data_IF_572897305609
#
_entry.id   IF_572897305609
#
_cell.length_a   1.000
_cell.length_b   1.000
_cell.length_c   1.000
_cell.angle_alpha   90.00
_cell.angle_beta   90.00
_cell.angle_gamma   90.00
#
_symmetry.space_group_name_H-M   'P 1'
#
loop_
_entity.id
_entity.type
_entity.pdbx_description
1 polymer ?
#
# COMPACT_ATOMS: atom_id res chain seq x y z
N UNK A 1 1.66 61.17 -11.73
CA UNK A 1 3.02 60.40 -11.57
C UNK A 1 2.97 59.48 -10.17
N UNK A 2 2.84 60.07 -9.01
CA UNK A 2 2.33 59.25 -7.61
C UNK A 2 1.79 58.17 -7.63
N UNK A 3 0.69 58.26 -8.53
CA UNK A 3 -0.59 56.98 -8.75
C UNK A 3 -0.16 55.67 -9.33
N UNK A 4 0.41 55.62 -10.29
CA UNK A 4 1.78 54.82 -10.81
C UNK A 4 2.76 54.33 -10.37
N UNK A 5 3.45 55.26 -9.66
CA UNK A 5 4.45 54.54 -8.64
C UNK A 5 3.50 54.19 -6.94
N UNK A 6 2.76 54.17 -6.76
CA UNK A 6 1.49 53.16 -5.87
C UNK A 6 1.31 51.97 -6.44
N UNK A 7 0.95 52.27 -7.48
CA UNK A 7 0.35 50.85 -8.37
C UNK A 7 1.82 49.58 -8.51
N UNK A 8 2.69 50.62 -8.71
CA UNK A 8 3.73 49.39 -8.81
C UNK A 8 4.25 48.64 -7.91
N UNK A 9 4.36 49.48 -6.87
CA UNK A 9 4.85 49.35 -5.49
C UNK A 9 4.10 48.45 -4.94
N UNK A 10 2.69 48.36 -5.37
CA UNK A 10 1.88 47.22 -4.44
C UNK A 10 2.07 46.04 -5.56
N UNK A 11 2.33 46.05 -6.90
CA UNK A 11 2.54 44.67 -7.92
C UNK A 11 3.35 44.55 -7.33
N UNK A 12 4.40 45.44 -6.85
CA UNK A 12 6.13 44.39 -6.89
C UNK A 12 5.54 43.77 -5.48
N UNK A 13 5.17 44.00 -4.61
CA UNK A 13 4.55 43.39 -3.22
C UNK A 13 4.10 42.13 -3.17
N UNK A 14 3.00 42.06 -4.41
CA UNK A 14 1.88 40.80 -4.56
C UNK A 14 2.64 39.99 -5.05
N UNK A 15 3.92 40.42 -5.93
CA UNK A 15 4.64 39.33 -7.05
C UNK A 15 5.46 38.71 -6.02
N UNK A 16 6.06 39.51 -4.58
CA UNK A 16 6.94 38.89 -4.29
C UNK A 16 6.47 38.06 -2.71
N UNK A 17 5.38 38.04 -2.38
CA UNK A 17 4.21 37.38 -1.64
C UNK A 17 3.70 36.00 -2.49
N UNK A 18 3.24 35.71 -3.37
CA UNK A 18 3.40 34.82 -4.59
C UNK A 18 4.53 34.07 -4.72
N UNK A 19 5.65 34.83 -4.84
CA UNK A 19 6.85 33.46 -4.73
C UNK A 19 7.31 32.58 -3.64
N UNK A 20 6.86 33.30 -2.37
CA UNK A 20 7.21 32.78 -1.04
C UNK A 20 6.13 31.71 -0.47
N UNK A 21 5.11 31.28 -1.23
CA UNK A 21 4.20 30.19 -0.76
C UNK A 21 4.33 29.01 -1.59
N UNK A 22 5.51 28.90 -2.06
CA UNK A 22 5.52 27.23 -2.77
C UNK A 22 6.49 26.38 -2.54
N UNK A 23 7.12 26.44 -1.65
CA UNK A 23 7.87 25.31 -0.61
C UNK A 23 7.63 24.62 0.35
N UNK A 24 6.27 24.44 0.86
CA UNK A 24 6.40 23.61 2.19
C UNK A 24 4.68 22.55 1.90
N UNK A 25 4.67 21.67 1.01
CA UNK A 25 4.21 20.50 1.14
C UNK A 25 5.42 19.71 1.37
N UNK A 26 5.76 19.63 2.38
CA UNK A 26 6.27 18.12 2.74
C UNK A 26 5.43 17.24 3.07
N UNK A 27 5.41 16.70 1.77
CA UNK A 27 4.90 14.95 1.54
C UNK A 27 6.26 14.32 2.07
N UNK A 28 6.63 14.18 3.06
CA UNK A 28 7.60 13.03 3.87
C UNK A 28 6.44 11.79 3.43
N UNK A 29 6.53 11.51 2.26
CA UNK A 29 6.41 9.63 1.68
C UNK A 29 7.76 9.44 2.51
N UNK A 30 7.97 8.96 3.54
CA UNK A 30 9.16 7.81 3.53
C UNK A 30 9.14 6.88 2.70
N UNK A 31 10.17 6.62 2.25
CA UNK A 31 10.44 5.74 1.57
C UNK A 31 10.37 4.54 2.16
N UNK A 32 8.91 3.67 1.32
CA UNK A 32 8.21 2.77 1.78
C UNK A 32 9.33 1.77 1.28
N UNK A 33 9.97 1.15 2.81
CA UNK A 33 10.96 -0.26 2.35
C UNK A 33 9.83 -1.23 2.12
N UNK A 34 9.78 -1.05 0.17
CA UNK A 34 9.08 -2.51 -0.30
C UNK A 34 9.66 -3.63 0.01
N UNK A 35 9.72 -4.11 1.25
CA UNK A 35 10.10 -5.62 1.41
C UNK A 35 9.51 -6.87 0.29
N UNK A 36 9.78 -7.42 -0.22
CA UNK A 36 9.50 -8.54 -1.44
C UNK A 36 8.50 -9.71 -0.39
N UNK A 37 8.42 -9.29 0.49
CA UNK A 37 8.14 -10.67 1.90
C UNK A 37 6.88 -9.89 2.94
N UNK A 38 5.81 -10.74 2.82
CA UNK A 38 5.22 -10.00 4.35
C UNK A 38 5.55 -10.20 5.43
N UNK A 39 5.80 -9.00 6.14
CA UNK A 39 6.61 -8.20 7.33
C UNK A 39 5.06 -8.68 8.65
N UNK A 40 4.01 -8.08 7.84
CA UNK A 40 2.77 -8.09 9.14
C UNK A 40 1.57 -9.39 8.05
N UNK A 41 0.71 -9.71 9.30
CA UNK A 41 -0.05 -10.92 8.55
C UNK A 41 -1.50 -10.52 9.21
N UNK A 42 -2.58 -10.43 8.06
CA UNK A 42 -4.05 -10.25 8.62
C UNK A 42 -4.74 -11.52 9.00
N UNK A 43 -5.21 -10.91 9.95
CA UNK A 43 -6.87 -12.17 10.32
C UNK A 43 -7.72 -12.21 9.65
N UNK A 44 -8.34 -11.39 9.07
CA UNK A 44 -9.10 -11.26 8.40
C UNK A 44 -9.72 -11.86 7.40
N UNK A 45 -10.51 -12.48 7.15
CA UNK A 45 -11.37 -13.75 6.15
C UNK A 45 -11.20 -12.87 4.73
N UNK A 46 -10.65 -13.57 3.57
CA UNK A 46 -10.54 -13.55 2.18
C UNK A 46 -11.58 -13.97 1.73
N UNK A 47 -12.41 -12.94 1.13
CA UNK A 47 -13.36 -13.57 0.58
C UNK A 47 -13.41 -14.13 -1.24
N UNK A 48 -12.32 -12.89 -1.74
CA UNK A 48 -11.99 -12.74 -2.94
C UNK A 48 -11.33 -14.37 -3.17
N UNK A 49 -11.97 -14.38 -4.57
CA UNK A 49 -11.21 -16.05 -5.53
C UNK A 49 -9.61 -16.13 -5.31
N UNK A 50 -9.28 -17.44 -4.72
CA UNK A 50 -8.10 -17.65 -4.19
C UNK A 50 -7.50 -17.96 -5.89
N UNK A 51 -6.73 -17.19 -6.30
CA UNK A 51 -5.95 -17.75 -7.64
C UNK A 51 -4.45 -18.72 -7.81
N UNK A 52 -3.88 -18.45 -6.40
CA UNK A 52 -2.99 -18.96 -6.09
C UNK A 52 -2.56 -18.83 -4.55
N UNK A 53 -1.98 -19.96 -3.86
CA UNK A 53 -1.65 -19.91 -2.65
C UNK A 53 0.00 -20.41 -2.46
N UNK A 54 0.34 -19.49 -1.85
CA UNK A 54 2.20 -19.91 -1.36
C UNK A 54 2.02 -19.71 -0.09
N UNK A 55 2.86 -20.81 0.84
CA UNK A 55 3.22 -20.62 1.99
C UNK A 55 4.66 -19.68 2.03
N UNK A 56 5.05 -18.99 3.11
CA UNK A 56 6.59 -18.18 3.09
C UNK A 56 6.66 -18.71 4.53
N UNK A 57 8.06 -19.07 4.73
CA UNK A 57 9.07 -19.53 5.71
C UNK A 57 9.21 -17.88 6.31
N UNK A 58 9.42 -17.99 7.71
CA UNK A 58 9.54 -16.80 8.50
C UNK A 58 11.40 -16.70 8.10
N UNK A 59 11.82 -15.26 8.23
CA UNK A 59 13.02 -15.29 7.85
C UNK A 59 13.35 -12.99 8.09
N UNK A 60 13.60 -12.96 9.07
CA UNK A 60 13.32 -11.49 9.49
C UNK A 60 13.82 -10.80 8.42
N UNK A 61 13.43 -9.53 7.90
CA UNK A 61 11.90 -9.07 8.79
C UNK A 61 10.76 -9.71 8.00
N UNK A 62 10.91 -10.81 6.98
CA UNK A 62 9.44 -11.53 6.74
C UNK A 62 9.07 -12.18 7.98
N UNK A 63 7.79 -12.43 8.27
CA UNK A 63 6.93 -13.25 9.19
C UNK A 63 6.18 -15.02 8.43
N UNK A 64 6.54 -15.53 9.16
CA UNK A 64 5.53 -16.48 8.89
C UNK A 64 3.96 -16.54 8.36
N UNK A 65 3.58 -16.74 7.19
CA UNK A 65 2.57 -16.18 6.68
C UNK A 65 1.87 -17.30 5.28
N UNK A 66 0.44 -17.45 4.98
CA UNK A 66 0.11 -18.04 4.00
C UNK A 66 -0.60 -16.48 2.61
N UNK A 67 0.44 -17.08 2.25
CA UNK A 67 0.26 -15.46 0.89
C UNK A 67 -1.06 -16.11 -0.14
N UNK A 68 -2.44 -15.28 -0.39
CA UNK A 68 -3.21 -15.43 -1.30
C UNK A 68 -3.55 -14.56 -1.75
N UNK A 69 -2.84 -15.08 -3.66
CA UNK A 69 -2.96 -14.14 -4.48
C UNK A 69 -4.62 -14.37 -5.17
N UNK A 70 -4.99 -13.11 -5.36
CA UNK A 70 -6.47 -12.44 -5.92
C UNK A 70 -6.50 -11.69 -7.00
N UNK A 71 -7.42 -11.67 -7.64
CA UNK A 71 -7.08 -10.25 -8.76
C UNK A 71 -6.98 -8.96 -7.83
N UNK A 72 -7.36 -8.87 -7.00
CA UNK A 72 -6.83 -7.47 -6.34
C UNK A 72 -5.73 -7.02 -5.99
N UNK A 73 -5.18 -8.28 -5.84
CA UNK A 73 -3.71 -8.29 -4.92
C UNK A 73 -3.16 -9.90 -4.38
N UNK A 74 -2.06 -9.74 -3.27
CA UNK A 74 -1.79 -10.96 -2.47
C UNK A 74 -2.00 -10.09 -1.60
N UNK A 75 -2.28 -11.17 -0.35
CA UNK A 75 -2.50 -11.00 0.84
C UNK A 75 -2.39 -12.07 2.02
N UNK A 76 -1.11 -11.33 2.97
CA UNK A 76 -0.47 -11.48 3.55
C UNK A 76 -1.35 -12.31 5.14
N UNK A 77 -1.99 -13.71 4.87
CA UNK A 77 -2.28 -14.21 5.89
C UNK A 77 -1.93 -14.99 7.02
N UNK A 78 -2.20 -14.72 8.22
CA UNK A 78 -2.07 -15.68 9.55
C UNK A 78 -2.02 -17.28 9.59
N UNK A 79 -1.38 -17.98 9.08
CA UNK A 79 -1.75 -19.45 9.39
C UNK A 79 -1.89 -20.26 10.82
N UNK A 80 -2.19 -19.40 11.71
CA UNK A 80 -3.06 -19.59 13.09
C UNK A 80 -4.82 -19.48 12.68
N UNK A 81 -4.93 -19.12 11.42
CA UNK A 81 -6.76 -18.86 11.62
C UNK A 81 -7.39 -19.87 11.43
N UNK A 82 -8.40 -20.30 11.81
CA UNK A 82 -9.14 -21.19 11.75
C UNK A 82 -9.51 -21.98 10.63
N UNK A 83 -10.09 -20.90 9.85
CA UNK A 83 -10.55 -20.87 8.20
C UNK A 83 -9.49 -20.56 6.99
N UNK A 84 -8.21 -20.53 7.44
CA UNK A 84 -7.31 -20.97 6.95
C UNK A 84 -6.67 -22.09 5.84
N UNK A 85 -7.18 -22.89 7.40
CA UNK A 85 -6.78 -24.06 6.68
C UNK A 85 -8.49 -24.69 5.55
N UNK A 86 -9.05 -24.69 5.89
CA UNK A 86 -10.54 -25.15 5.26
C UNK A 86 -10.18 -24.32 3.81
N UNK A 87 -9.96 -23.01 3.59
CA UNK A 87 -9.64 -22.84 2.04
C UNK A 87 -8.80 -22.90 1.60
N UNK A 88 -7.68 -23.51 2.22
CA UNK A 88 -6.12 -24.18 1.44
C UNK A 88 -6.69 -25.72 0.84
N UNK A 89 -7.39 -26.51 1.73
CA UNK A 89 -8.08 -27.59 1.55
C UNK A 89 -9.27 -27.42 0.44
N UNK A 90 -9.65 -26.55 0.41
CA UNK A 90 -10.48 -26.76 -0.71
C UNK A 90 -10.19 -25.60 -2.15
N UNK A 91 -9.22 -24.90 -1.99
CA UNK A 91 -8.35 -24.76 -3.08
C UNK A 91 -7.41 -25.48 -3.84
N UNK A 92 -6.98 -26.60 -2.98
CA UNK A 92 -6.72 -27.59 -3.78
C UNK A 92 -7.24 -28.42 -4.32
N UNK A 93 -8.44 -29.25 -3.56
CA UNK A 93 -9.77 -29.97 -3.59
C UNK A 93 -9.95 -29.55 -5.29
N UNK A 94 -10.19 -28.07 -5.40
CA UNK A 94 -10.52 -27.30 -6.66
C UNK A 94 -9.44 -27.24 -7.79
N UNK A 95 -8.71 -27.29 -7.90
CA UNK A 95 -7.24 -27.59 -8.39
C UNK A 95 -7.16 -28.73 -8.98
N UNK A 96 -7.30 -30.17 -8.22
CA UNK A 96 -7.32 -31.61 -8.54
C UNK A 96 -8.26 -31.87 -9.32
N UNK A 97 -9.60 -31.11 -9.17
CA UNK A 97 -10.64 -31.64 -9.81
C UNK A 97 -10.56 -31.11 -11.64
N UNK A 98 -9.87 -30.00 -11.59
CA UNK A 98 -9.77 -28.82 -12.98
C UNK A 98 -10.01 -30.20 -14.10
N UNK A 99 -10.65 -30.32 -15.14
CA UNK A 99 -10.31 -31.43 -16.21
C UNK A 99 -9.30 -30.86 -17.19
#
# INVERSE_FOLDING_TARGET
METRRILMRSLAVAVVIASVIWTTTGNATDPQVVYSCCTKVSTADVTDPILNIRLQHESLPCVKAIIFKTKRGEFCIDPKQRWVEKKVKQFFRAQRNKP
#
